data_IF_231920350317
#
_entry.id   IF_231920350317
#
_cell.length_a   1.000
_cell.length_b   1.000
_cell.length_c   1.000
_cell.angle_alpha   90.00
_cell.angle_beta   90.00
_cell.angle_gamma   90.00
#
_symmetry.space_group_name_H-M   'P 1'
#
loop_
_entity.id
_entity.type
_entity.pdbx_description
1 polymer ?
#
# COMPACT_ATOMS: atom_id res chain seq x y z
N UNK A 1 48.62 11.84 -27.78
CA UNK A 1 46.71 12.34 -28.28
C UNK A 1 45.66 10.80 -27.91
N UNK A 2 46.18 9.51 -27.55
CA UNK A 2 45.22 8.40 -27.44
C UNK A 2 44.47 8.01 -25.85
N UNK A 3 45.21 8.74 -25.09
CA UNK A 3 44.78 8.79 -24.17
C UNK A 3 43.53 9.79 -23.12
N UNK A 4 43.50 10.72 -23.90
CA UNK A 4 42.51 12.04 -23.17
C UNK A 4 41.41 11.13 -24.04
N UNK A 5 40.96 10.76 -25.05
CA UNK A 5 40.11 10.30 -25.62
C UNK A 5 39.49 8.87 -25.11
N UNK A 6 40.47 8.14 -24.41
CA UNK A 6 39.66 7.00 -23.88
C UNK A 6 39.09 7.79 -22.48
N UNK A 7 39.19 8.28 -21.87
CA UNK A 7 39.23 8.88 -20.47
C UNK A 7 37.40 9.51 -20.47
N UNK A 8 37.21 10.03 -21.80
CA UNK A 8 36.14 10.66 -22.45
C UNK A 8 35.05 9.82 -22.57
N UNK A 9 34.94 8.65 -23.28
CA UNK A 9 34.71 7.51 -23.67
C UNK A 9 33.94 6.66 -22.36
N UNK A 10 34.92 6.43 -21.51
CA UNK A 10 34.84 5.84 -20.14
C UNK A 10 33.73 6.55 -18.98
N UNK A 11 33.50 7.71 -19.14
CA UNK A 11 33.10 8.87 -18.50
C UNK A 11 31.56 8.65 -18.81
N UNK A 12 31.14 8.94 -20.47
CA UNK A 12 30.18 9.14 -21.16
C UNK A 12 29.09 7.92 -21.11
N UNK A 13 29.67 6.27 -20.47
CA UNK A 13 29.27 5.58 -20.38
C UNK A 13 28.70 5.30 -18.96
N UNK A 14 29.31 5.97 -18.52
CA UNK A 14 28.57 5.83 -17.01
C UNK A 14 27.69 6.95 -16.79
N UNK A 15 27.77 8.03 -17.80
CA UNK A 15 26.34 8.75 -17.15
C UNK A 15 24.67 8.14 -17.11
N UNK A 16 24.82 7.70 -18.18
CA UNK A 16 23.63 6.95 -18.31
C UNK A 16 23.34 5.38 -17.01
N UNK A 17 24.43 4.89 -16.86
CA UNK A 17 24.09 3.98 -15.30
C UNK A 17 23.71 5.14 -14.51
N UNK A 18 24.81 6.46 -13.93
CA UNK A 18 24.23 7.02 -12.97
C UNK A 18 22.95 7.87 -12.80
N UNK A 19 22.61 8.13 -14.29
CA UNK A 19 21.19 8.72 -14.19
C UNK A 19 20.19 7.69 -14.28
N UNK A 20 20.25 6.42 -14.52
CA UNK A 20 19.50 5.42 -13.99
C UNK A 20 19.21 5.01 -12.24
N UNK A 21 20.78 4.74 -12.18
CA UNK A 21 20.43 4.60 -10.82
C UNK A 21 20.14 6.05 -9.66
N UNK A 22 20.14 7.05 -9.95
CA UNK A 22 19.72 8.32 -9.54
C UNK A 22 17.95 8.28 -9.98
N UNK A 23 17.67 7.38 -11.00
CA UNK A 23 15.98 7.24 -11.13
C UNK A 23 15.67 6.22 -10.71
N UNK A 24 16.73 5.09 -10.66
CA UNK A 24 15.77 3.64 -10.31
C UNK A 24 16.02 3.23 -8.46
N UNK A 25 17.40 3.79 -8.01
CA UNK A 25 17.65 3.78 -6.32
C UNK A 25 16.75 4.78 -5.96
N UNK A 26 15.80 5.78 -6.13
CA UNK A 26 14.70 6.51 -4.92
C UNK A 26 13.48 5.76 -5.41
N UNK A 27 13.06 5.02 -6.26
CA UNK A 27 11.53 4.39 -6.30
C UNK A 27 11.50 3.01 -5.49
N UNK A 28 12.89 2.34 -5.06
CA UNK A 28 13.26 1.12 -3.97
C UNK A 28 13.06 1.84 -2.63
N UNK A 29 14.09 2.75 -2.36
CA UNK A 29 14.19 3.09 -1.05
C UNK A 29 13.20 4.24 -0.24
N UNK A 30 12.43 4.64 -1.38
CA UNK A 30 11.87 6.31 -1.62
C UNK A 30 10.27 5.50 -0.35
N UNK A 31 9.58 4.45 -0.66
CA UNK A 31 8.06 4.08 0.09
C UNK A 31 8.93 4.41 1.59
N UNK A 32 10.21 3.37 2.07
CA UNK A 32 10.25 3.37 3.59
C UNK A 32 11.02 4.78 4.17
N UNK A 33 10.83 6.05 2.96
CA UNK A 33 11.47 7.59 3.94
C UNK A 33 10.77 8.09 4.23
N UNK A 34 9.32 8.05 3.18
CA UNK A 34 7.84 8.54 3.62
C UNK A 34 7.32 7.76 4.24
N UNK A 35 6.44 6.17 4.57
CA UNK A 35 5.86 5.38 5.46
C UNK A 35 6.27 4.31 5.08
N UNK A 36 7.03 3.65 6.61
CA UNK A 36 7.16 1.98 6.57
C UNK A 36 5.81 1.35 7.18
N UNK A 37 5.07 0.75 6.19
CA UNK A 37 3.83 -0.06 6.26
C UNK A 37 4.60 -1.15 6.30
N UNK A 38 4.48 -1.60 8.03
CA UNK A 38 4.80 -3.05 8.31
C UNK A 38 4.18 -3.93 8.09
N UNK A 39 3.03 -3.90 8.76
CA UNK A 39 1.74 -4.64 8.92
C UNK A 39 0.72 -4.49 8.89
N UNK A 40 -0.04 -5.27 8.00
CA UNK A 40 -1.66 -5.11 8.67
C UNK A 40 -2.66 -6.06 8.64
N UNK A 41 -3.11 -5.97 9.97
CA UNK A 41 -3.99 -7.16 10.09
C UNK A 41 -5.43 -6.77 10.44
N UNK A 42 -6.01 -8.22 10.24
CA UNK A 42 -7.61 -8.12 9.96
C UNK A 42 -8.60 -9.51 10.78
N UNK A 43 -8.72 -8.85 11.76
CA UNK A 43 -9.64 -9.47 12.84
C UNK A 43 -10.83 -10.58 12.37
N UNK A 44 -10.44 -11.85 12.79
CA UNK A 44 -11.69 -12.53 12.42
C UNK A 44 -12.83 -11.92 13.18
N UNK A 45 -14.39 -12.55 12.15
CA UNK A 45 -15.09 -11.92 13.06
C UNK A 45 -16.53 -12.77 12.22
N UNK A 46 -17.90 -12.31 12.82
CA UNK A 46 -19.17 -13.21 12.07
C UNK A 46 -19.71 -12.55 10.86
N UNK A 47 -19.15 -11.12 10.75
CA UNK A 47 -19.43 -10.59 9.32
C UNK A 47 -18.36 -9.45 8.91
N UNK A 48 -18.07 -9.18 7.49
CA UNK A 48 -17.09 -8.58 7.49
C UNK A 48 -17.44 -7.13 8.20
N UNK A 49 -18.97 -6.35 8.71
CA UNK A 49 -19.35 -5.10 9.01
C UNK A 49 -18.26 -5.10 10.65
N UNK A 50 -18.12 -5.98 11.33
CA UNK A 50 -17.51 -6.40 12.94
C UNK A 50 -16.10 -6.28 12.24
N UNK A 51 -15.52 -6.60 11.37
CA UNK A 51 -14.05 -7.26 11.39
C UNK A 51 -13.33 -5.35 11.69
N UNK A 52 -12.09 -5.90 12.21
CA UNK A 52 -11.22 -4.74 12.33
C UNK A 52 -10.19 -4.63 11.61
N UNK A 53 -9.58 -4.01 11.18
CA UNK A 53 -7.95 -3.96 10.60
C UNK A 53 -7.43 -2.61 11.12
N UNK A 54 -5.78 -3.55 11.80
CA UNK A 54 -5.13 -2.95 12.37
C UNK A 54 -3.84 -3.28 11.40
N UNK A 55 -3.35 -1.09 11.07
CA UNK A 55 -2.45 -1.49 10.66
C UNK A 55 -0.94 -0.89 10.90
N UNK A 56 0.07 -1.45 11.60
CA UNK A 56 1.34 -0.53 12.30
C UNK A 56 2.42 -0.28 11.18
N UNK A 57 1.78 0.70 10.88
CA UNK A 57 3.18 1.61 10.25
C UNK A 57 3.78 3.08 10.95
N UNK A 58 5.05 3.42 10.31
CA UNK A 58 5.73 4.86 10.76
C UNK A 58 5.43 5.59 9.69
N UNK A 59 4.94 6.66 9.80
CA UNK A 59 5.33 7.77 9.08
C UNK A 59 6.04 8.99 9.23
N UNK A 60 7.53 8.97 8.43
CA UNK A 60 8.42 9.60 8.99
C UNK A 60 8.31 11.33 8.58
N UNK A 61 7.94 11.41 7.11
CA UNK A 61 7.65 12.90 6.60
C UNK A 61 6.30 13.05 6.04
N UNK A 62 5.41 14.38 6.35
CA UNK A 62 4.51 14.52 5.70
C UNK A 62 4.13 14.72 4.74
N UNK A 63 3.27 14.05 3.77
CA UNK A 63 3.21 13.73 2.15
C UNK A 63 1.74 13.78 1.99
N UNK A 64 1.16 14.41 0.87
CA UNK A 64 -0.34 14.04 0.65
C UNK A 64 0.02 12.31 -0.14
N UNK A 65 -0.57 11.72 -0.32
CA UNK A 65 -1.54 10.34 -0.44
C UNK A 65 -2.47 9.65 -0.20
N UNK A 66 -2.60 8.21 -0.52
CA UNK A 66 -3.90 7.91 -0.59
C UNK A 66 -3.38 6.19 -0.34
N UNK A 67 -4.66 5.31 0.41
CA UNK A 67 -4.43 4.24 0.07
C UNK A 67 -4.96 3.17 -0.49
N UNK A 68 -4.95 1.90 -1.15
CA UNK A 68 -5.45 0.94 -2.01
C UNK A 68 -5.67 -0.28 -1.12
N UNK A 69 -7.22 -0.70 -1.37
CA UNK A 69 -7.17 -1.89 -0.70
C UNK A 69 -7.97 -3.11 -1.15
N UNK A 70 -7.56 -3.86 -1.99
CA UNK A 70 -8.28 -5.37 -2.46
C UNK A 70 -8.41 -6.11 -1.43
N UNK A 71 -9.82 -7.37 -1.21
CA UNK A 71 -9.90 -8.42 -0.79
C UNK A 71 -9.96 -9.41 -1.93
N UNK A 72 -9.14 -10.71 -1.28
CA UNK A 72 -9.29 -12.09 -1.88
C UNK A 72 -9.67 -13.27 -1.16
N UNK A 73 -9.93 -14.53 -1.56
CA UNK A 73 -10.35 -15.22 -0.98
C UNK A 73 -8.70 -15.78 -0.62
N UNK A 74 -8.65 -16.67 -0.04
CA UNK A 74 -7.50 -17.41 0.53
C UNK A 74 -6.46 -18.32 -0.48
N UNK A 75 -6.83 -18.39 -1.80
CA UNK A 75 -6.55 -19.31 -3.07
C UNK A 75 -6.25 -18.19 -4.18
N UNK A 76 -6.56 -16.69 -3.48
CA UNK A 76 -6.01 -15.76 -4.57
C UNK A 76 -7.38 -15.07 -5.55
N UNK A 77 -8.04 -15.69 -5.31
CA UNK A 77 -9.05 -14.91 -6.07
C UNK A 77 -9.93 -13.64 -5.98
N UNK A 78 -9.96 -12.69 -6.39
CA UNK A 78 -10.14 -11.35 -6.29
C UNK A 78 -11.90 -11.33 -5.75
N UNK A 79 -11.86 -10.66 -5.27
CA UNK A 79 -13.81 -10.91 -4.38
C UNK A 79 -14.25 -9.67 -5.01
N UNK A 80 -13.79 -8.22 -4.75
CA UNK A 80 -14.81 -7.14 -4.99
C UNK A 80 -13.44 -6.26 -5.84
N UNK A 81 -13.95 -5.39 -6.32
CA UNK A 81 -12.73 -4.27 -6.93
C UNK A 81 -12.55 -3.80 -5.51
N UNK A 82 -11.09 -2.90 -6.72
CA UNK A 82 -10.06 -2.53 -5.05
C UNK A 82 -10.77 -0.78 -4.94
N UNK A 83 -11.00 -1.00 -3.68
CA UNK A 83 -11.27 0.58 -3.34
C UNK A 83 -9.65 1.22 -3.22
N UNK A 84 -10.31 2.67 -3.48
CA UNK A 84 -8.79 3.62 -3.76
C UNK A 84 -9.60 4.47 -3.07
N UNK A 85 -8.87 5.32 -2.07
CA UNK A 85 -9.10 6.76 -0.66
C UNK A 85 -9.10 7.52 -2.22
N UNK A 86 -9.22 8.89 -1.27
CA UNK A 86 -9.06 10.18 -1.67
C UNK A 86 -7.67 10.36 -1.38
N UNK A 87 -6.87 11.05 -2.20
CA UNK A 87 -6.04 12.11 -1.59
C UNK A 87 -5.76 12.54 -0.14
N UNK A 88 -5.63 12.56 0.72
CA UNK A 88 -5.42 13.06 2.28
C UNK A 88 -4.34 13.18 2.62
N UNK A 89 -4.07 13.93 3.27
CA UNK A 89 -2.50 14.57 4.38
C UNK A 89 -2.04 13.57 5.04
N UNK A 90 -1.21 12.74 4.90
CA UNK A 90 -0.36 12.28 5.67
C UNK A 90 0.37 12.98 6.46
N UNK A 91 0.57 12.81 7.87
CA UNK A 91 0.82 13.76 8.76
C UNK A 91 2.30 12.76 9.47
N UNK A 92 3.63 13.64 9.35
CA UNK A 92 4.82 13.13 9.43
C UNK A 92 4.68 13.02 11.10
N UNK A 93 6.44 12.10 11.38
CA UNK A 93 5.98 11.58 12.85
C UNK A 93 5.37 10.98 13.69
N UNK A 94 4.70 10.19 12.85
CA UNK A 94 3.22 9.09 13.30
C UNK A 94 4.16 7.57 13.46
N UNK A 95 3.90 7.27 14.35
CA UNK A 95 4.61 6.00 14.40
C UNK A 95 3.20 5.35 15.37
N UNK A 96 1.87 5.66 15.46
CA UNK A 96 0.95 5.04 16.27
C UNK A 96 0.23 4.03 14.80
N UNK A 97 -0.18 2.69 15.24
CA UNK A 97 -0.83 1.97 14.59
C UNK A 97 -1.95 2.85 14.01
N UNK A 98 -2.87 2.39 13.69
CA UNK A 98 -4.68 2.91 12.67
C UNK A 98 -5.35 1.40 13.07
N UNK A 99 -5.73 1.45 14.04
CA UNK A 99 -7.21 0.51 14.53
C UNK A 99 -8.72 1.44 13.95
N UNK A 100 -9.17 0.70 12.33
CA UNK A 100 -9.94 1.22 12.37
C UNK A 100 -11.19 0.07 11.83
N UNK A 101 -12.28 0.13 11.13
CA UNK A 101 -13.34 -0.91 11.41
C UNK A 101 -13.17 -1.11 9.96
N UNK A 102 -13.61 -2.53 8.93
CA UNK A 102 -12.89 -2.61 7.66
C UNK A 102 -13.69 -2.07 6.72
N UNK A 103 -14.86 -1.56 7.06
CA UNK A 103 -15.68 -0.29 6.09
C UNK A 103 -15.29 0.97 5.95
N UNK A 104 -14.60 1.11 7.01
CA UNK A 104 -13.44 2.42 6.69
C UNK A 104 -12.05 2.42 5.34
N UNK A 105 -12.16 1.57 5.64
CA UNK A 105 -10.20 0.79 4.87
C UNK A 105 -11.14 0.36 3.49
N UNK A 106 -12.46 0.14 3.42
CA UNK A 106 -13.41 -0.20 2.33
C UNK A 106 -13.88 1.12 1.47
N UNK A 107 -13.19 1.92 2.08
CA UNK A 107 -14.21 3.25 1.50
C UNK A 107 -15.83 3.89 1.65
N UNK A 108 -16.31 2.88 2.88
CA UNK A 108 -17.69 3.75 3.58
C UNK A 108 -18.53 2.20 3.21
N UNK A 109 -19.72 2.18 4.22
CA UNK A 109 -20.02 1.09 4.49
C UNK A 109 -21.03 0.79 3.73
N UNK A 110 -21.24 1.74 2.76
CA UNK A 110 -21.92 1.03 0.70
C UNK A 110 -20.86 0.93 0.09
N UNK A 111 -20.18 0.44 -0.04
CA UNK A 111 -18.82 0.17 -0.99
C UNK A 111 -18.62 -1.09 -0.17
N UNK A 112 -18.30 -0.92 0.66
CA UNK A 112 -18.40 -2.96 2.31
C UNK A 112 -19.50 -3.75 1.91
N UNK A 113 -21.32 -2.89 1.36
CA UNK A 113 -21.64 -3.92 1.20
C UNK A 113 -22.35 -4.31 0.01
N UNK A 114 -21.63 -3.43 -0.67
CA UNK A 114 -21.65 -4.06 -2.72
C UNK A 114 -20.14 -5.56 -2.41
N UNK A 115 -19.49 -5.26 -1.48
CA UNK A 115 -18.41 -5.83 -1.90
C UNK A 115 -18.79 -7.35 -1.11
N UNK A 116 -19.43 -7.34 -0.31
CA UNK A 116 -20.06 -8.70 0.96
C UNK A 116 -21.21 -8.59 -0.50
N UNK A 117 -22.06 -8.15 -1.14
CA UNK A 117 -23.25 -8.95 -2.08
C UNK A 117 -22.06 -9.70 -3.60
N UNK A 118 -20.61 -9.16 -3.50
CA UNK A 118 -19.94 -9.50 -4.34
C UNK A 118 -19.03 -10.91 -3.93
N UNK A 119 -19.07 -11.17 -2.47
CA UNK A 119 -18.78 -12.21 -2.21
C UNK A 119 -17.76 -12.46 -0.92
N UNK A 120 -17.47 -10.93 -0.41
CA UNK A 120 -17.13 -11.01 1.17
C UNK A 120 -18.01 -11.29 2.07
N UNK A 121 -18.55 -12.17 2.32
CA UNK A 121 -19.49 -12.38 3.14
C UNK A 121 -18.69 -13.68 4.03
N UNK A 122 -19.09 -15.04 3.68
CA UNK A 122 -18.54 -16.01 4.62
C UNK A 122 -17.07 -16.83 4.07
N UNK A 123 -16.34 -16.90 4.54
CA UNK A 123 -14.99 -17.48 4.37
C UNK A 123 -13.99 -17.41 4.74
N UNK A 124 -12.63 -17.73 3.96
CA UNK A 124 -11.25 -17.16 4.25
C UNK A 124 -10.84 -16.14 3.73
N UNK A 125 -10.39 -15.03 3.90
CA UNK A 125 -9.96 -13.96 3.01
C UNK A 125 -8.58 -13.10 3.47
N UNK A 126 -7.58 -12.26 2.42
CA UNK A 126 -6.97 -11.36 3.24
C UNK A 126 -7.43 -10.22 2.28
N UNK A 127 -6.66 -9.38 3.08
CA UNK A 127 -6.90 -7.60 2.36
C UNK A 127 -5.16 -7.58 1.35
N UNK A 128 -4.56 -6.85 0.88
CA UNK A 128 -3.66 -6.33 0.17
C UNK A 128 -4.08 -5.14 0.37
N UNK A 129 -3.56 -4.21 0.77
CA UNK A 129 -3.33 -2.81 1.05
C UNK A 129 -2.43 -2.41 1.10
N UNK A 130 -2.48 -1.18 -0.02
CA UNK A 130 -0.97 -0.10 -0.70
C UNK A 130 -1.25 1.14 0.10
N UNK A 131 -0.34 1.53 0.43
CA UNK A 131 -0.02 3.00 0.32
C UNK A 131 1.08 3.92 -0.31
N UNK A 132 -0.01 5.06 -1.06
CA UNK A 132 0.78 5.30 -1.89
C UNK A 132 1.28 6.66 -1.75
N UNK A 133 2.72 7.23 -1.38
CA UNK A 133 3.26 8.94 -1.21
C UNK A 133 2.81 9.47 -2.65
N UNK A 134 2.23 10.52 -2.71
CA UNK A 134 2.27 11.57 -3.89
C UNK A 134 3.32 12.70 -3.50
N UNK A 135 3.44 13.05 -5.47
CA UNK A 135 3.65 14.37 -5.36
C UNK A 135 2.97 15.19 -6.40
N UNK A 136 2.50 16.44 -5.74
CA UNK A 136 1.79 17.19 -6.09
C UNK A 136 0.53 16.83 -6.55
N UNK A 137 0.06 16.38 -5.56
CA UNK A 137 -1.56 15.47 -4.84
C UNK A 137 -2.10 14.59 -6.39
N UNK A 138 -1.19 14.68 -6.60
CA UNK A 138 -1.50 13.58 -8.45
C UNK A 138 -0.75 12.37 -8.86
N UNK A 139 0.79 12.60 -8.84
CA UNK A 139 1.78 11.37 -9.19
C UNK A 139 2.33 10.87 -8.08
N UNK A 140 2.25 9.64 -8.05
CA UNK A 140 2.45 8.52 -7.05
C UNK A 140 3.70 8.58 -7.37
N UNK A 141 5.02 8.67 -6.54
CA UNK A 141 6.36 8.40 -6.29
C UNK A 141 6.61 7.34 -5.44
N UNK A 142 5.94 6.76 -4.62
CA UNK A 142 6.04 5.80 -3.83
C UNK A 142 4.88 5.02 -3.47
N UNK A 143 5.36 3.35 -3.34
CA UNK A 143 4.26 2.54 -2.86
C UNK A 143 4.78 1.57 -2.35
N UNK A 144 4.05 1.15 -0.92
CA UNK A 144 4.42 0.05 -0.31
C UNK A 144 2.82 -0.88 0.10
N UNK A 145 3.07 -1.91 -0.77
CA UNK A 145 1.53 -2.83 -0.11
C UNK A 145 2.31 -4.34 0.96
N UNK A 146 1.15 -4.40 1.86
CA UNK A 146 1.55 -5.36 2.80
C UNK A 146 0.25 -6.35 2.33
N UNK A 147 0.32 -7.32 2.49
CA UNK A 147 -0.46 -8.77 2.47
C UNK A 147 -1.42 -9.06 4.24
N UNK A 148 -2.00 -8.99 4.34
CA UNK A 148 -2.93 -8.96 5.92
C UNK A 148 -2.39 -10.67 6.27
N UNK A 149 -2.83 -11.18 7.30
CA UNK A 149 -2.93 -12.41 7.83
C UNK A 149 -4.28 -12.70 7.11
N UNK A 150 -4.59 -14.44 7.07
CA UNK A 150 -5.88 -14.70 6.66
C UNK A 150 -6.94 -14.57 7.80
N UNK A 151 -8.01 -13.68 7.24
CA UNK A 151 -9.02 -13.83 8.13
C UNK A 151 -10.37 -14.67 7.85
N UNK A 152 -10.87 -14.96 9.04
CA UNK A 152 -12.06 -15.59 8.40
C UNK A 152 -13.58 -14.55 8.61
N UNK A 153 -14.31 -15.05 7.74
CA UNK A 153 -15.53 -14.26 8.33
C UNK A 153 -16.67 -15.50 7.82
N UNK A 154 -17.68 -14.97 8.87
CA UNK A 154 -18.56 -16.24 8.77
C UNK A 154 -18.43 -16.76 10.31
N UNK A 155 -19.21 -17.68 11.14
CA UNK A 155 -19.66 -18.30 12.31
C UNK A 155 -17.89 -18.35 13.14
N UNK A 156 -17.62 -17.23 13.89
CA UNK A 156 -17.14 -17.37 15.11
C UNK A 156 -17.26 -18.35 15.87
N UNK A 157 -16.57 -19.49 15.71
CA UNK A 157 -15.79 -20.39 16.58
C UNK A 157 -15.46 -20.25 17.71
#
# INVERSE_FOLDING_TARGET
MNDFRRRTLRLRMLIPIILALLYLGPSMVMPYVWIDLRAVTVTDATDAMRARVHADRVTHIGFPGRFIVSFREADGVPVCAPYVSPVIQYKGGLSAPIDKPLWWWAGGLRTLRDCIEEGLADGVFYALTCHQAMMWWTVPIAQRCVRSNEFRLGAAR
#
